data_IF_015772678542
#
_entry.id   IF_015772678542
#
_cell.length_a   1.000
_cell.length_b   1.000
_cell.length_c   1.000
_cell.angle_alpha   90.00
_cell.angle_beta   90.00
_cell.angle_gamma   90.00
#
_symmetry.space_group_name_H-M   'P 1'
#
loop_
_entity.id
_entity.type
_entity.pdbx_description
1 polymer ?
#
# COMPACT_ATOMS: atom_id res chain seq x y z
N UNK A 1 15.82 0.48 -45.93
CA UNK A 1 16.17 1.50 -45.02
C UNK A 1 15.25 0.58 -43.86
N UNK A 2 15.78 -0.31 -42.65
CA UNK A 2 15.12 -0.67 -41.92
C UNK A 2 15.23 0.25 -40.84
N UNK A 3 14.52 1.24 -40.51
CA UNK A 3 14.32 1.77 -39.44
C UNK A 3 14.19 0.59 -37.72
N UNK A 4 14.95 -0.07 -37.29
CA UNK A 4 14.85 -0.66 -36.50
C UNK A 4 14.06 0.37 -34.87
N UNK A 5 12.73 0.32 -35.05
CA UNK A 5 12.09 0.52 -34.19
C UNK A 5 12.69 0.42 -32.96
N UNK A 6 12.76 2.00 -32.35
CA UNK A 6 13.52 1.98 -31.14
C UNK A 6 13.04 1.79 -30.26
N UNK A 7 13.35 0.80 -28.90
CA UNK A 7 12.68 0.62 -28.00
C UNK A 7 12.11 1.65 -27.39
N UNK A 8 10.25 1.96 -27.09
CA UNK A 8 9.85 2.91 -26.76
C UNK A 8 10.71 3.20 -25.38
N UNK A 9 11.07 4.34 -24.95
CA UNK A 9 11.43 4.67 -23.55
C UNK A 9 10.18 4.89 -22.57
N UNK A 10 8.85 5.26 -22.92
CA UNK A 10 7.75 5.09 -22.14
C UNK A 10 7.03 4.04 -22.16
N UNK A 11 6.16 3.25 -22.97
CA UNK A 11 5.41 2.12 -23.58
C UNK A 11 5.86 1.30 -23.62
N UNK A 12 4.95 0.27 -23.51
CA UNK A 12 5.68 -1.83 -23.57
C UNK A 12 6.88 -2.12 -23.11
N UNK A 13 7.02 -0.86 -21.42
CA UNK A 13 8.26 -1.42 -20.68
C UNK A 13 8.12 -2.63 -20.05
N UNK A 14 9.03 -3.49 -19.45
CA UNK A 14 8.98 -4.37 -18.86
C UNK A 14 8.70 -3.96 -17.35
N UNK A 15 7.71 -4.61 -16.20
CA UNK A 15 7.64 -4.04 -14.90
C UNK A 15 8.66 -3.53 -14.34
N UNK A 16 9.77 -4.91 -14.47
CA UNK A 16 11.10 -3.91 -13.87
C UNK A 16 11.87 -2.65 -13.78
N UNK A 17 11.21 -2.10 -14.99
CA UNK A 17 12.14 -0.89 -15.86
C UNK A 17 10.41 0.24 -15.61
N UNK A 18 9.36 0.27 -15.03
CA UNK A 18 8.64 0.60 -14.52
C UNK A 18 9.14 1.84 -14.14
N UNK A 19 9.19 1.95 -12.83
CA UNK A 19 9.63 3.02 -11.98
C UNK A 19 11.14 3.23 -11.77
N UNK A 20 11.94 2.56 -12.63
CA UNK A 20 13.56 3.15 -12.76
C UNK A 20 14.32 2.60 -14.26
N UNK A 21 14.82 3.24 -14.83
CA UNK A 21 15.65 3.24 -16.08
C UNK A 21 17.29 2.65 -15.88
N UNK A 22 17.61 1.79 -16.59
CA UNK A 22 18.61 0.90 -16.38
C UNK A 22 19.77 1.92 -15.79
N UNK A 23 20.07 3.13 -16.16
CA UNK A 23 20.99 3.97 -15.47
C UNK A 23 20.43 4.41 -13.92
N UNK A 24 19.68 4.04 -13.30
CA UNK A 24 19.01 4.22 -11.64
C UNK A 24 17.93 5.39 -11.73
N UNK A 25 17.73 5.83 -12.92
CA UNK A 25 17.08 7.42 -12.74
C UNK A 25 15.72 6.71 -12.87
N UNK A 26 14.44 8.18 -12.35
CA UNK A 26 13.19 7.75 -11.84
C UNK A 26 12.69 7.33 -13.94
N UNK A 27 11.72 6.51 -13.95
CA UNK A 27 11.41 6.34 -14.97
C UNK A 27 10.63 7.60 -15.56
N UNK A 28 9.56 7.20 -16.76
CA UNK A 28 8.78 8.32 -17.02
C UNK A 28 6.96 8.33 -16.00
N UNK A 29 6.96 6.77 -15.72
CA UNK A 29 5.98 6.55 -15.04
C UNK A 29 6.29 7.30 -13.60
N UNK A 30 7.14 7.10 -12.73
CA UNK A 30 7.66 7.74 -11.72
C UNK A 30 7.44 8.64 -11.58
N UNK A 31 8.52 9.83 -12.80
CA UNK A 31 8.17 11.18 -12.92
C UNK A 31 6.51 11.98 -12.70
N UNK A 32 5.78 11.16 -13.45
CA UNK A 32 4.41 11.37 -13.48
C UNK A 32 3.59 11.23 -12.30
N UNK A 33 3.57 10.33 -11.76
CA UNK A 33 3.27 9.46 -10.09
C UNK A 33 3.58 10.88 -9.20
N UNK A 34 4.85 11.34 -9.13
CA UNK A 34 5.53 12.14 -8.32
C UNK A 34 5.14 13.78 -8.67
N UNK A 35 4.60 13.98 -10.21
CA UNK A 35 3.83 15.05 -10.46
C UNK A 35 2.21 15.22 -10.06
N UNK A 36 2.02 14.06 -9.86
CA UNK A 36 0.28 13.80 -9.61
C UNK A 36 0.40 14.12 -8.24
N UNK A 37 1.41 13.60 -7.43
CA UNK A 37 1.26 13.98 -5.99
C UNK A 37 0.91 15.43 -5.40
N UNK A 38 2.36 15.88 -6.18
CA UNK A 38 2.61 17.52 -5.97
C UNK A 38 1.53 18.71 -6.77
N UNK A 39 0.89 18.15 -7.52
CA UNK A 39 0.33 19.15 -8.70
C UNK A 39 -0.79 18.67 -8.46
N UNK A 40 -1.54 17.17 -8.58
CA UNK A 40 -2.62 16.90 -9.47
C UNK A 40 -3.87 16.75 -7.88
N UNK A 41 -3.09 17.26 -6.93
CA UNK A 41 -3.59 17.23 -5.75
C UNK A 41 -5.07 17.75 -5.33
N UNK A 42 -4.80 19.21 -6.12
CA UNK A 42 -5.88 20.52 -5.97
C UNK A 42 -6.71 20.11 -7.21
N UNK A 43 -6.37 19.58 -8.07
CA UNK A 43 -7.08 19.60 -9.30
C UNK A 43 -8.40 18.44 -9.36
N UNK A 44 -9.77 19.15 -9.55
CA UNK A 44 -10.72 18.65 -9.50
C UNK A 44 -11.27 17.69 -10.80
N UNK A 45 -11.28 16.51 -10.19
CA UNK A 45 -11.30 15.31 -10.88
C UNK A 45 -10.27 14.27 -11.57
N UNK A 46 -9.67 14.97 -11.12
CA UNK A 46 -7.84 14.42 -11.32
C UNK A 46 -8.01 12.73 -11.20
N UNK A 47 -7.78 12.25 -12.45
CA UNK A 47 -7.86 11.08 -12.65
C UNK A 47 -9.57 10.49 -13.39
N UNK A 48 -9.94 11.14 -13.14
CA UNK A 48 -11.78 10.88 -13.85
C UNK A 48 -11.91 11.72 -14.85
N UNK A 49 -11.43 12.61 -14.92
CA UNK A 49 -11.88 13.49 -16.47
C UNK A 49 -10.30 13.64 -17.46
N UNK A 50 -10.84 12.95 -18.41
CA UNK A 50 -10.30 12.73 -19.54
C UNK A 50 -9.55 13.95 -20.04
N UNK A 51 -8.28 13.73 -20.51
CA UNK A 51 -7.89 14.91 -21.34
C UNK A 51 -8.07 14.30 -23.14
N UNK A 52 -6.95 15.77 -23.68
CA UNK A 52 -7.35 15.18 -24.94
C UNK A 52 -5.94 14.49 -25.30
N UNK A 53 -6.69 13.20 -26.29
CA UNK A 53 -5.83 11.53 -26.38
C UNK A 53 -4.22 12.24 -27.17
N UNK A 54 -4.46 13.61 -27.87
CA UNK A 54 -3.57 13.63 -29.06
C UNK A 54 -2.29 14.80 -28.19
N UNK A 55 -3.24 15.13 -27.00
CA UNK A 55 -2.34 15.94 -26.08
C UNK A 55 -1.22 14.76 -25.25
N UNK A 56 -1.85 13.73 -24.58
CA UNK A 56 -1.53 12.60 -24.28
C UNK A 56 -0.34 11.94 -24.98
N UNK A 57 -0.41 11.31 -26.34
CA UNK A 57 0.46 11.06 -27.23
C UNK A 57 1.68 11.97 -27.61
N UNK A 58 1.07 13.47 -28.13
CA UNK A 58 2.29 14.19 -27.55
C UNK A 58 3.18 14.75 -26.84
N UNK A 59 2.63 14.53 -25.74
CA UNK A 59 3.59 14.33 -24.21
C UNK A 59 4.29 12.98 -24.12
N UNK A 60 3.40 12.19 -24.73
CA UNK A 60 4.63 10.95 -24.57
C UNK A 60 5.94 11.00 -25.64
N UNK A 61 5.59 11.28 -26.62
CA UNK A 61 6.43 11.51 -27.45
C UNK A 61 7.46 12.59 -27.40
N UNK A 62 7.53 14.00 -26.48
CA UNK A 62 7.98 14.76 -26.20
C UNK A 62 9.03 14.24 -25.19
N UNK A 63 8.72 13.35 -24.21
CA UNK A 63 9.21 12.56 -23.64
C UNK A 63 10.60 11.73 -23.94
N UNK A 64 10.66 11.08 -25.50
CA UNK A 64 10.99 10.11 -25.65
C UNK A 64 11.97 11.63 -26.90
N UNK A 65 11.63 12.06 -27.06
CA UNK A 65 12.56 13.35 -27.75
C UNK A 65 13.91 14.19 -26.81
N UNK A 66 13.36 13.75 -25.73
CA UNK A 66 14.58 14.46 -24.54
C UNK A 66 13.67 15.43 -23.10
N UNK A 67 12.25 15.55 -23.55
CA UNK A 67 11.87 16.09 -22.94
C UNK A 67 11.17 15.17 -20.98
N UNK A 68 12.30 14.87 -20.69
CA UNK A 68 11.84 14.07 -19.49
C UNK A 68 11.55 14.58 -18.10
N UNK A 69 11.19 15.96 -18.03
CA UNK A 69 10.59 16.34 -17.04
C UNK A 69 9.39 16.50 -16.90
N UNK A 70 8.47 17.15 -16.05
CA UNK A 70 7.18 17.22 -16.00
C UNK A 70 7.05 18.50 -15.07
N UNK A 71 6.74 19.76 -16.28
CA UNK A 71 6.79 21.27 -15.30
C UNK A 71 5.78 21.37 -14.70
N UNK A 72 5.49 22.08 -13.45
CA UNK A 72 4.42 22.66 -12.36
C UNK A 72 3.19 23.85 -13.30
N UNK A 73 3.60 24.34 -14.45
CA UNK A 73 2.51 24.40 -15.35
C UNK A 73 2.13 23.26 -16.66
N UNK A 74 2.35 22.20 -16.53
CA UNK A 74 1.39 21.12 -17.28
C UNK A 74 -0.06 20.34 -16.85
N UNK A 75 -0.85 20.52 -17.75
CA UNK A 75 -1.93 19.85 -17.20
C UNK A 75 -2.15 18.52 -16.64
N UNK A 76 -2.56 18.84 -15.08
CA UNK A 76 -2.17 17.45 -14.58
C UNK A 76 -3.76 16.37 -15.07
N UNK A 77 -4.67 16.83 -15.85
CA UNK A 77 -5.46 15.71 -17.02
C UNK A 77 -4.58 15.02 -17.54
N UNK A 78 -3.77 15.90 -18.63
CA UNK A 78 -2.75 15.42 -19.63
C UNK A 78 -2.29 14.23 -19.16
N UNK A 79 -1.32 14.49 -17.68
CA UNK A 79 -0.21 14.07 -16.82
C UNK A 79 -1.12 12.82 -16.27
N UNK A 80 -2.39 12.65 -15.87
CA UNK A 80 -2.99 11.90 -15.49
C UNK A 80 -3.28 10.35 -16.77
N UNK A 81 -3.64 10.77 -17.32
CA UNK A 81 -3.88 9.89 -18.75
C UNK A 81 -2.51 9.75 -19.52
N UNK A 82 -1.53 10.23 -19.12
CA UNK A 82 -0.30 9.67 -19.39
C UNK A 82 0.22 8.48 -18.62
N UNK A 83 -0.13 8.55 -17.20
CA UNK A 83 -0.33 7.28 -16.30
C UNK A 83 -0.89 6.15 -16.64
N UNK A 84 -2.33 6.49 -16.78
CA UNK A 84 -3.12 5.70 -17.69
C UNK A 84 -2.54 4.89 -18.58
N UNK A 85 -2.56 5.75 -19.38
CA UNK A 85 -1.64 4.97 -20.56
C UNK A 85 -0.47 4.14 -21.02
N UNK A 86 0.26 4.38 -20.01
CA UNK A 86 1.56 3.79 -19.42
C UNK A 86 1.20 2.33 -19.22
N UNK A 87 0.41 2.41 -18.17
CA UNK A 87 -0.51 1.12 -17.19
C UNK A 87 -0.98 0.21 -18.20
N UNK A 88 -1.65 0.94 -19.04
CA UNK A 88 -2.25 -0.18 -20.02
C UNK A 88 -1.23 -0.79 -20.93
N UNK A 89 -0.60 0.01 -21.29
CA UNK A 89 0.20 -0.47 -22.24
C UNK A 89 1.60 -1.35 -21.83
N UNK A 90 1.76 -1.63 -20.45
CA UNK A 90 2.95 -2.53 -19.85
C UNK A 90 2.31 -3.92 -20.57
N UNK A 91 3.31 -4.46 -20.45
CA UNK A 91 3.37 -5.96 -21.46
C UNK A 91 2.56 -6.93 -20.68
N UNK A 92 2.53 -7.01 -19.08
CA UNK A 92 1.75 -7.37 -18.48
C UNK A 92 0.84 -6.69 -17.11
N UNK A 93 0.08 -7.07 -16.75
CA UNK A 93 -0.47 -6.12 -15.87
C UNK A 93 0.15 -6.14 -14.67
N UNK A 94 -0.45 -4.76 -14.03
CA UNK A 94 0.76 -4.47 -12.56
C UNK A 94 0.29 -5.80 -11.54
N UNK A 95 -0.87 -6.16 -11.46
CA UNK A 95 -1.33 -7.46 -10.77
C UNK A 95 -1.55 -8.24 -11.41
N UNK A 96 -0.80 -9.66 -11.31
CA UNK A 96 -0.47 -10.76 -12.16
C UNK A 96 -1.79 -11.77 -11.64
N UNK A 97 -2.31 -12.66 -12.76
CA UNK A 97 -3.92 -13.30 -12.48
C UNK A 97 -4.09 -13.99 -11.48
N UNK A 98 -2.72 -14.57 -10.42
CA UNK A 98 -2.93 -15.21 -9.30
C UNK A 98 -2.84 -14.31 -8.00
N UNK A 99 -2.02 -13.45 -8.33
CA UNK A 99 -2.35 -12.22 -6.97
C UNK A 99 -3.27 -11.46 -7.16
N UNK A 100 -4.61 -11.34 -8.68
CA UNK A 100 -5.61 -11.16 -8.57
C UNK A 100 -6.42 -12.28 -7.33
N UNK A 101 -6.25 -13.57 -8.33
CA UNK A 101 -7.17 -14.17 -7.27
C UNK A 101 -6.89 -14.28 -6.09
N UNK A 102 -5.34 -13.77 -5.66
CA UNK A 102 -5.51 -14.25 -4.30
C UNK A 102 -5.93 -12.99 -3.19
N UNK A 103 -5.49 -11.94 -4.10
CA UNK A 103 -6.66 -10.61 -3.57
C UNK A 103 -8.30 -10.63 -3.28
N UNK A 104 -9.05 -11.29 -4.62
CA UNK A 104 -10.22 -11.50 -4.54
C UNK A 104 -10.74 -12.61 -3.30
N UNK A 105 -10.14 -13.75 -3.06
CA UNK A 105 -10.15 -14.56 -2.10
C UNK A 105 -9.91 -13.92 -0.67
N UNK A 106 -8.82 -12.95 -0.33
CA UNK A 106 -8.87 -12.07 0.77
C UNK A 106 -9.97 -11.50 0.74
N UNK A 107 -10.46 -10.83 -0.01
CA UNK A 107 -11.85 -9.78 -0.33
C UNK A 107 -12.88 -10.02 0.07
N UNK A 108 -13.42 -11.69 -0.13
CA UNK A 108 -14.43 -12.18 0.22
C UNK A 108 -14.72 -12.56 1.75
N UNK A 109 -13.62 -12.65 2.29
CA UNK A 109 -13.94 -12.49 3.78
C UNK A 109 -14.23 -11.45 4.51
N UNK A 110 -15.23 -12.17 5.20
CA UNK A 110 -16.11 -11.22 6.03
C UNK A 110 -15.39 -10.47 7.03
N UNK A 111 -14.92 -10.78 8.15
CA UNK A 111 -14.15 -10.16 8.78
C UNK A 111 -13.30 -9.06 8.77
N UNK A 112 -13.75 -7.76 8.84
CA UNK A 112 -12.47 -6.37 8.21
C UNK A 112 -11.07 -7.01 8.35
N UNK A 113 -10.90 -7.22 9.62
CA UNK A 113 -9.73 -7.53 10.33
C UNK A 113 -8.96 -8.60 9.70
N UNK A 114 -9.16 -9.47 9.97
CA UNK A 114 -8.68 -10.64 9.22
C UNK A 114 -8.92 -10.66 7.17
N UNK A 115 -9.94 -10.11 6.21
CA UNK A 115 -9.65 -9.35 5.15
C UNK A 115 -8.72 -8.47 5.28
N UNK A 116 -8.47 -7.73 6.11
CA UNK A 116 -7.03 -6.97 6.06
C UNK A 116 -5.93 -7.26 6.17
N UNK A 117 -5.72 -8.71 7.20
CA UNK A 117 -4.77 -9.54 7.28
C UNK A 117 -3.75 -10.35 6.37
N UNK A 118 -5.25 -11.17 5.31
CA UNK A 118 -5.02 -11.66 4.07
C UNK A 118 -4.83 -11.02 3.14
N UNK A 119 -5.33 -9.92 2.65
CA UNK A 119 -5.17 -8.78 1.19
C UNK A 119 -3.81 -8.76 1.70
N UNK A 120 -3.02 -8.54 2.88
CA UNK A 120 -1.30 -7.98 2.99
C UNK A 120 -0.57 -9.25 2.89
N UNK A 121 -0.86 -10.59 3.51
CA UNK A 121 -0.40 -11.60 2.91
C UNK A 121 -0.51 -12.06 1.53
N UNK A 122 -1.54 -11.99 0.93
CA UNK A 122 -1.39 -11.84 -0.42
C UNK A 122 -0.34 -11.03 -0.67
N UNK A 123 -0.38 -9.48 -0.72
CA UNK A 123 0.54 -8.28 -1.16
C UNK A 123 2.18 -8.83 -1.16
N UNK A 124 2.58 -9.10 -0.05
CA UNK A 124 3.69 -9.60 0.40
C UNK A 124 4.15 -10.75 0.29
N UNK A 125 3.61 -12.24 0.57
CA UNK A 125 3.68 -13.28 0.01
C UNK A 125 3.56 -13.99 -1.35
N UNK A 126 2.95 -13.28 -2.00
CA UNK A 126 2.24 -14.26 -3.44
C UNK A 126 2.77 -12.69 -4.65
N UNK A 127 3.06 -11.66 -4.49
CA UNK A 127 3.48 -10.53 -5.55
C UNK A 127 5.07 -11.20 -5.56
N UNK A 128 5.24 -10.91 -6.90
CA UNK A 128 6.64 -11.21 -7.54
C UNK A 128 7.26 -9.34 -6.92
N UNK A 129 8.02 -9.88 -6.49
CA UNK A 129 8.93 -7.93 -6.05
C UNK A 129 8.73 -7.00 -6.87
N UNK A 130 9.03 -7.03 -8.39
CA UNK A 130 8.57 -5.81 -9.49
C UNK A 130 6.99 -5.42 -8.92
N UNK A 131 6.02 -6.54 -8.69
CA UNK A 131 4.80 -6.23 -9.26
C UNK A 131 4.20 -5.43 -8.55
N UNK A 132 4.80 -6.02 -6.99
CA UNK A 132 4.76 -5.66 -5.04
C UNK A 132 4.81 -3.90 -5.07
N UNK A 133 5.96 -3.46 -5.94
CA UNK A 133 6.93 -2.71 -5.68
C UNK A 133 6.31 -1.21 -6.49
N UNK A 134 5.67 -2.18 -8.07
CA UNK A 134 4.75 -0.97 -8.57
C UNK A 134 3.74 -0.65 -7.96
N UNK A 135 2.97 -2.25 -7.15
CA UNK A 135 1.26 -1.78 -6.89
C UNK A 135 1.13 -0.46 -5.42
N UNK A 136 2.14 -0.98 -4.59
CA UNK A 136 2.67 -0.08 -3.92
C UNK A 136 2.83 1.18 -4.17
N UNK A 137 3.60 1.48 -5.19
CA UNK A 137 4.17 3.15 -5.58
C UNK A 137 2.55 3.24 -6.23
N UNK A 138 1.80 3.08 -6.73
CA UNK A 138 0.92 3.58 -7.64
C UNK A 138 -0.21 3.99 -6.45
N UNK A 139 -0.31 2.24 -5.42
CA UNK A 139 -1.29 2.81 -4.15
C UNK A 139 -0.92 4.41 -3.41
N UNK A 140 0.31 4.62 -3.67
CA UNK A 140 0.67 5.74 -2.77
C UNK A 140 0.52 6.95 -3.49
N UNK A 141 0.51 7.23 -4.74
CA UNK A 141 -0.10 8.25 -5.25
C UNK A 141 -1.59 8.42 -5.24
N UNK A 142 -2.23 7.47 -5.26
CA UNK A 142 -3.81 7.15 -5.81
C UNK A 142 -4.01 7.35 -3.76
N UNK A 143 -3.40 7.53 -2.73
CA UNK A 143 -3.68 7.68 -1.26
C UNK A 143 -3.72 9.14 -1.20
N UNK A 144 -2.12 9.61 -1.87
CA UNK A 144 -2.14 11.08 -2.00
C UNK A 144 -3.09 11.86 -2.53
N UNK A 145 -3.62 11.39 -3.52
CA UNK A 145 -4.97 12.12 -4.16
C UNK A 145 -6.19 12.05 -3.37
N UNK A 146 -6.45 10.99 -2.97
CA UNK A 146 -7.86 10.64 -2.36
C UNK A 146 -7.92 11.06 -0.73
N UNK A 147 -6.58 11.29 0.00
CA UNK A 147 -6.12 12.26 0.85
C UNK A 147 -6.68 13.97 0.84
N UNK A 148 -6.71 14.44 -0.50
CA UNK A 148 -7.01 15.51 -1.01
C UNK A 148 -8.23 15.73 -1.42
N UNK A 149 -9.50 14.58 -1.02
CA UNK A 149 -10.92 14.44 -1.67
C UNK A 149 -11.48 15.83 -1.67
N UNK A 150 -11.69 16.70 -0.44
CA UNK A 150 -12.21 17.77 -0.03
C UNK A 150 -12.30 19.06 -1.19
N UNK A 151 -10.81 19.03 -1.76
CA UNK A 151 -10.73 19.75 -2.50
C UNK A 151 -10.49 19.33 -4.09
N UNK A 152 -10.39 18.17 -4.44
CA UNK A 152 -9.70 17.39 -5.72
C UNK A 152 -11.30 16.70 -6.18
N UNK A 153 -12.51 16.88 -5.22
CA UNK A 153 -13.61 15.56 -5.34
C UNK A 153 -13.32 14.07 -5.72
N UNK A 154 -12.11 13.59 -5.39
CA UNK A 154 -12.01 12.32 -5.68
C UNK A 154 -11.82 11.23 -4.44
N UNK A 155 -12.64 11.05 -4.13
CA UNK A 155 -12.55 9.78 -2.85
C UNK A 155 -12.21 8.96 -3.39
N UNK A 156 -11.81 7.56 -2.11
CA UNK A 156 -10.91 6.53 -2.48
C UNK A 156 -11.61 5.94 -3.45
N UNK A 157 -12.97 5.23 -3.36
CA UNK A 157 -13.82 4.47 -4.35
C UNK A 157 -13.85 5.79 -5.38
N UNK A 158 -13.96 6.67 -5.76
CA UNK A 158 -13.42 7.27 -7.16
C UNK A 158 -12.29 7.24 -7.74
N UNK A 159 -11.36 7.09 -6.83
CA UNK A 159 -9.95 6.87 -7.45
C UNK A 159 -9.65 5.57 -7.86
N UNK A 160 -9.82 4.48 -6.91
CA UNK A 160 -10.63 3.18 -7.25
C UNK A 160 -10.96 2.75 -8.35
N UNK A 161 -12.23 3.63 -8.74
CA UNK A 161 -12.87 3.37 -9.94
C UNK A 161 -12.19 3.60 -11.52
N UNK A 162 -11.52 4.24 -11.30
CA UNK A 162 -10.95 5.38 -12.45
C UNK A 162 -9.49 4.14 -12.71
N UNK A 163 -9.15 3.77 -11.91
CA UNK A 163 -7.57 3.26 -11.50
C UNK A 163 -7.87 1.45 -11.75
N UNK A 164 -8.61 0.68 -11.02
CA UNK A 164 -8.78 -0.31 -10.77
C UNK A 164 -8.97 -1.39 -12.46
N UNK A 165 -9.72 -0.68 -13.56
CA UNK A 165 -9.27 -1.39 -14.43
C UNK A 165 -7.82 -1.46 -15.16
N UNK A 166 -7.27 -0.71 -14.68
CA UNK A 166 -5.57 -1.02 -15.27
C UNK A 166 -4.64 -1.83 -14.51
N UNK A 167 -5.12 -2.14 -12.90
CA UNK A 167 -4.48 -2.67 -12.11
C UNK A 167 -4.82 -4.04 -12.23
N UNK A 168 -6.14 -4.19 -12.46
CA UNK A 168 -6.69 -5.72 -12.12
C UNK A 168 -7.39 -6.11 -13.15
N UNK A 169 -6.44 -5.76 -14.59
CA UNK A 169 -6.86 -6.51 -15.56
C UNK A 169 -6.90 -8.26 -15.79
N UNK A 170 -6.31 -9.07 -15.53
CA UNK A 170 -7.00 -10.24 -15.63
C UNK A 170 -8.40 -10.92 -14.88
N UNK A 171 -8.32 -9.99 -13.58
CA UNK A 171 -9.79 -10.28 -12.89
C UNK A 171 -11.18 -9.24 -13.60
N UNK A 172 -11.18 -8.34 -14.60
CA UNK A 172 -11.95 -7.99 -15.48
C UNK A 172 -11.65 -8.98 -16.78
N UNK A 173 -11.06 -9.44 -17.27
CA UNK A 173 -10.79 -10.13 -18.39
C UNK A 173 -11.52 -12.18 -17.88
N UNK A 174 -11.88 -12.19 -16.66
CA UNK A 174 -12.43 -13.44 -16.39
C UNK A 174 -11.24 -14.73 -16.31
N UNK A 175 -10.04 -13.90 -16.22
CA UNK A 175 -8.47 -14.89 -15.65
C UNK A 175 -8.42 -15.55 -14.58
N UNK A 176 -9.39 -15.22 -13.83
CA UNK A 176 -9.17 -15.32 -12.34
C UNK A 176 -9.72 -17.30 -12.45
N UNK A 177 -9.09 -17.89 -11.68
CA UNK A 177 -9.77 -19.31 -11.68
C UNK A 177 -10.76 -18.93 -10.48
N UNK A 178 -12.34 -18.46 -9.87
CA UNK A 178 -12.67 -18.69 -9.10
C UNK A 178 -13.28 -20.39 -9.23
N UNK A 179 -13.19 -20.83 -7.95
CA UNK A 179 -14.09 -22.09 -8.00
C UNK A 179 -15.40 -21.71 -7.42
N UNK A 180 -15.81 -21.58 -8.64
CA UNK A 180 -17.49 -20.89 -8.87
C UNK A 180 -18.29 -22.14 -9.99
N UNK A 181 -19.24 -22.69 -9.31
CA UNK A 181 -19.95 -24.44 -9.86
C UNK A 181 -20.84 -23.87 -10.68
N UNK A 182 -20.38 -22.81 -11.53
CA UNK A 182 -21.74 -22.43 -12.46
C UNK A 182 -21.60 -23.04 -13.67
N UNK A 183 -21.92 -24.03 -14.09
CA UNK A 183 -21.95 -24.78 -15.34
C UNK A 183 -22.27 -23.46 -16.39
N UNK A 184 -21.23 -23.59 -17.42
CA UNK A 184 -21.30 -22.85 -18.45
C UNK A 184 -22.24 -22.76 -19.71
N UNK A 185 -23.43 -22.86 -19.01
CA UNK A 185 -24.55 -22.31 -20.20
C UNK A 185 -24.12 -21.54 -20.53
N UNK A 186 -23.75 -20.99 -22.12
CA UNK A 186 -23.55 -19.93 -22.39
C UNK A 186 -24.51 -19.13 -23.02
N UNK A 187 -25.33 -18.36 -21.55
CA UNK A 187 -26.03 -17.29 -21.69
C UNK A 187 -25.67 -16.24 -21.81
N UNK A 188 -25.78 -15.37 -22.70
CA UNK A 188 -25.20 -14.01 -22.70
C UNK A 188 -25.47 -13.24 -21.43
N UNK A 189 -26.59 -12.99 -20.36
CA UNK A 189 -27.06 -12.60 -19.48
C UNK A 189 -26.01 -13.30 -18.04
N UNK A 190 -25.89 -14.25 -17.98
CA UNK A 190 -24.95 -14.76 -17.13
C UNK A 190 -23.48 -14.15 -17.25
N UNK A 191 -22.50 -14.15 -18.54
CA UNK A 191 -21.26 -13.09 -18.59
C UNK A 191 -21.39 -11.89 -18.37
N UNK A 192 -22.35 -10.96 -18.56
CA UNK A 192 -22.60 -9.89 -18.55
C UNK A 192 -22.60 -9.87 -16.65
N UNK A 193 -23.15 -10.67 -16.10
CA UNK A 193 -23.38 -10.74 -14.73
C UNK A 193 -22.12 -10.53 -13.92
N UNK A 194 -21.19 -11.65 -14.71
CA UNK A 194 -20.27 -12.38 -14.09
C UNK A 194 -18.75 -10.45 -14.43
N UNK A 195 -18.81 -10.32 -15.70
CA UNK A 195 -18.11 -8.96 -15.91
C UNK A 195 -18.48 -7.64 -15.09
N UNK A 196 -19.53 -7.41 -14.69
CA UNK A 196 -19.93 -6.18 -13.89
C UNK A 196 -19.67 -6.81 -12.01
N UNK A 197 -19.74 -8.43 -11.59
CA UNK A 197 -19.22 -8.55 -10.21
C UNK A 197 -17.34 -8.20 -10.76
N UNK A 198 -17.29 -8.95 -11.41
CA UNK A 198 -15.61 -8.92 -11.77
C UNK A 198 -15.71 -7.15 -11.88
N UNK A 199 -16.05 -6.53 -12.64
CA UNK A 199 -15.43 -4.39 -12.16
C UNK A 199 -15.75 -4.19 -10.99
N UNK A 200 -16.94 -4.58 -9.93
CA UNK A 200 -17.22 -4.08 -8.94
C UNK A 200 -16.46 -4.52 -8.15
N UNK A 201 -15.91 -6.36 -8.04
CA UNK A 201 -14.73 -6.41 -7.11
C UNK A 201 -13.71 -6.00 -7.30
N UNK A 202 -12.81 -5.80 -8.52
CA UNK A 202 -12.02 -5.00 -8.83
C UNK A 202 -11.81 -3.18 -8.10
N UNK A 203 -13.03 -2.88 -8.53
CA UNK A 203 -12.78 -1.22 -7.52
C UNK A 203 -12.81 -1.75 -6.11
N UNK A 204 -13.78 -2.98 -5.46
CA UNK A 204 -13.58 -2.51 -3.82
C UNK A 204 -12.89 -2.96 -3.55
N UNK A 205 -11.81 -4.14 -3.74
CA UNK A 205 -10.60 -4.48 -3.51
C UNK A 205 -9.65 -3.25 -3.86
N UNK A 206 -9.44 -2.11 -4.46
CA UNK A 206 -8.48 -1.08 -4.91
C UNK A 206 -8.80 -0.29 -4.01
N UNK A 207 -10.33 -0.39 -3.70
CA UNK A 207 -10.75 1.13 -2.95
C UNK A 207 -10.26 0.50 -0.88
N UNK A 208 -10.49 -0.75 -0.74
CA UNK A 208 -10.00 -1.39 0.53
C UNK A 208 -8.41 -0.76 0.62
N UNK A 209 -7.81 -1.40 -0.12
CA UNK A 209 -6.36 -1.50 -0.08
C UNK A 209 -5.79 0.12 -0.33
N UNK A 210 -6.66 0.93 -0.26
CA UNK A 210 -6.62 2.66 -0.65
C UNK A 210 -6.53 3.33 0.79
N UNK A 211 -8.01 2.53 1.31
CA UNK A 211 -7.92 3.18 2.56
C UNK A 211 -7.21 2.42 3.69
N UNK A 212 -7.14 1.19 3.47
CA UNK A 212 -6.02 0.43 4.61
C UNK A 212 -4.77 0.79 3.87
N UNK A 213 -4.49 1.77 3.33
CA UNK A 213 -3.01 1.57 2.86
C UNK A 213 -2.05 1.80 3.62
N UNK A 214 -2.06 2.87 4.71
CA UNK A 214 -1.10 3.01 6.29
C UNK A 214 -1.04 1.90 6.52
N UNK A 215 -2.42 1.38 7.09
CA UNK A 215 -2.20 -0.48 7.69
C UNK A 215 -1.45 -1.40 7.16
N UNK A 216 -1.98 -1.60 5.94
CA UNK A 216 -0.49 -1.97 5.14
C UNK A 216 0.69 -2.04 4.80
N UNK A 217 0.82 -0.87 4.41
CA UNK A 217 1.94 -0.46 4.07
C UNK A 217 3.16 0.13 5.17
N UNK A 218 2.91 0.66 6.33
CA UNK A 218 3.51 0.72 7.20
C UNK A 218 4.02 -0.07 8.17
N UNK A 219 5.91 0.55 8.25
CA UNK A 219 6.79 -0.19 8.17
C UNK A 219 6.49 -1.13 9.53
N UNK A 220 5.87 -1.02 10.67
CA UNK A 220 5.73 -1.79 11.95
C UNK A 220 4.78 -3.55 11.26
N UNK A 221 3.71 -3.50 10.48
CA UNK A 221 2.83 -4.27 9.66
C UNK A 221 3.59 -4.97 8.93
N UNK A 222 4.73 -4.29 8.14
CA UNK A 222 6.07 -5.75 7.52
C UNK A 222 6.31 -6.40 8.17
N UNK A 223 6.86 -6.27 9.42
CA UNK A 223 7.25 -7.68 10.33
C UNK A 223 6.35 -8.32 10.52
N UNK A 224 5.13 -7.77 11.17
CA UNK A 224 4.39 -9.04 11.44
C UNK A 224 3.46 -10.05 10.60
N UNK A 225 3.93 -9.54 8.71
CA UNK A 225 3.12 -10.54 7.58
C UNK A 225 4.16 -11.21 7.68
N UNK A 226 5.79 -10.83 7.82
CA UNK A 226 6.96 -11.77 7.83
C UNK A 226 7.13 -12.89 8.74
N UNK A 227 6.27 -12.43 10.16
CA UNK A 227 6.63 -13.76 11.11
C UNK A 227 5.35 -14.63 11.14
N UNK A 228 4.54 -14.15 10.32
CA UNK A 228 3.23 -15.57 10.37
C UNK A 228 4.06 -17.04 9.10
N UNK A 229 5.08 -17.16 8.39
CA UNK A 229 5.16 -17.70 7.38
C UNK A 229 6.10 -18.49 8.39
N UNK A 230 6.59 -18.25 9.48
CA UNK A 230 7.52 -19.57 10.24
C UNK A 230 7.33 -20.12 11.12
N UNK A 231 5.87 -19.94 11.63
CA UNK A 231 5.42 -20.57 12.97
C UNK A 231 4.73 -22.25 12.84
N UNK A 232 4.85 -22.76 11.45
CA UNK A 232 4.79 -23.92 11.06
C UNK A 232 6.30 -25.26 11.38
N UNK A 233 6.92 -25.12 11.99
CA UNK A 233 8.16 -26.07 12.39
C UNK A 233 7.15 -27.41 13.64
N UNK A 234 7.05 -28.31 13.83
CA UNK A 234 6.34 -28.76 15.03
C UNK A 234 7.12 -29.14 15.94
N UNK A 235 7.06 -29.49 17.21
CA UNK A 235 7.35 -30.12 18.53
C UNK A 235 6.45 -30.72 18.58
N UNK A 236 5.46 -31.54 18.61
CA UNK A 236 4.36 -32.28 19.39
C UNK A 236 5.06 -33.36 19.09
N UNK A 237 6.26 -33.83 20.41
CA UNK A 237 6.31 -34.98 20.58
C UNK A 237 5.65 -35.26 22.32
N UNK A 238 4.83 -36.05 22.54
CA UNK A 238 3.79 -36.03 24.02
C UNK A 238 4.47 -37.98 24.05
N UNK A 239 5.30 -38.08 25.51
CA UNK A 239 4.93 -39.31 25.70
C UNK A 239 5.81 -39.24 27.17
N UNK A 240 4.56 -39.76 28.29
CA UNK A 240 4.41 -40.22 29.62
C UNK A 240 5.75 -41.37 30.52
N UNK A 241 6.22 -41.06 31.77
CA UNK A 241 6.36 -41.92 32.56
C UNK A 241 7.13 -42.85 32.82
N UNK A 242 8.52 -43.20 33.56
CA UNK A 242 8.22 -44.05 34.57
C UNK A 242 9.75 -43.36 35.96
N UNK A 243 9.17 -44.19 37.09
CA UNK A 243 9.85 -44.01 38.05
C UNK A 243 11.20 -44.45 38.40
N UNK A 244 12.68 -44.37 38.61
CA UNK A 244 13.25 -45.21 39.48
C UNK A 244 14.18 -44.60 40.50
N UNK A 245 13.98 -44.94 41.81
CA UNK A 245 15.04 -44.32 43.32
C UNK A 245 16.57 -44.24 43.36
N UNK A 246 16.66 -43.32 44.33
CA UNK A 246 17.41 -42.89 45.37
C UNK A 246 18.75 -44.20 45.34
N UNK A 247 19.77 -43.87 46.56
CA UNK A 247 20.46 -43.00 47.24
C UNK A 247 22.36 -42.91 46.71
N UNK A 248 22.66 -41.79 48.06
CA UNK A 248 23.86 -41.78 49.26
C UNK A 248 25.06 -40.88 48.46
N UNK A 249 25.23 -40.01 49.65
CA UNK A 249 26.47 -39.97 50.27
C UNK A 249 27.62 -38.95 49.54
N UNK A 250 28.01 -38.11 50.73
CA UNK A 250 28.81 -37.26 51.41
C UNK A 250 29.39 -35.83 50.99
N UNK A 251 29.64 -34.91 51.41
CA UNK A 251 30.00 -34.41 52.55
C UNK A 251 31.48 -34.08 52.72
N UNK A 252 31.45 -32.56 53.14
CA UNK A 252 32.68 -31.91 53.59
C UNK A 252 33.78 -31.11 52.98
N UNK A 253 33.68 -29.87 52.84
CA UNK A 253 34.80 -28.92 52.86
C UNK A 253 34.50 -27.35 53.21
N UNK A 254 34.67 -27.00 54.04
CA UNK A 254 34.46 -25.82 54.91
C UNK A 254 35.74 -25.01 55.18
N UNK A 255 35.33 -23.48 55.03
CA UNK A 255 36.13 -22.02 55.70
C UNK A 255 36.20 -21.84 54.09
N UNK A 256 36.44 -20.00 54.53
CA UNK A 256 36.45 -19.01 54.84
C UNK A 256 35.39 -18.22 54.95
N UNK A 257 36.25 -17.30 56.05
CA UNK A 257 34.91 -16.13 57.04
C UNK A 257 35.11 -14.88 56.16
N UNK A 258 34.12 -13.68 56.16
CA UNK A 258 34.04 -12.55 56.91
C UNK A 258 32.66 -11.69 55.84
N UNK A 259 31.82 -11.89 57.37
CA UNK A 259 31.71 -10.36 57.82
C UNK A 259 31.39 -9.02 56.52
N UNK A 260 30.35 -8.57 56.52
CA UNK A 260 29.60 -7.77 57.65
C UNK A 260 27.88 -7.61 57.23
N UNK A 261 27.10 -7.15 57.93
CA UNK A 261 25.82 -7.10 57.96
C UNK A 261 25.02 -5.14 57.49
N UNK A 262 24.15 -5.25 56.56
CA UNK A 262 23.21 -4.34 56.56
C UNK A 262 22.91 -4.11 58.11
N UNK A 263 22.29 -2.57 57.84
CA UNK A 263 21.41 -1.54 57.02
C UNK A 263 21.25 0.15 57.70
N UNK A 264 20.62 0.39 56.65
CA UNK A 264 19.96 1.82 57.45
C UNK A 264 20.50 3.10 56.55
N UNK A 265 19.64 3.63 55.70
CA UNK A 265 19.33 5.33 56.11
C UNK A 265 18.21 5.97 55.28
N UNK A 266 17.24 5.74 55.97
CA UNK A 266 16.66 7.25 55.89
C UNK A 266 17.40 8.58 55.48
N UNK A 267 17.23 9.58 54.52
CA UNK A 267 16.94 10.79 55.49
C UNK A 267 16.33 11.90 54.32
N UNK A 268 15.61 12.87 54.66
CA UNK A 268 14.39 13.76 54.26
C UNK A 268 15.39 14.88 54.25
N UNK A 269 15.14 16.26 54.21
CA UNK A 269 13.73 17.14 54.32
C UNK A 269 13.54 18.96 53.60
N UNK A 270 12.11 18.60 53.04
CA UNK A 270 11.63 19.95 53.45
C UNK A 270 12.06 21.11 53.12
N UNK A 271 11.48 22.71 52.45
CA UNK A 271 10.60 23.58 53.29
C UNK A 271 10.39 24.40 52.12
N UNK A 272 8.54 24.70 52.20
CA UNK A 272 7.35 25.64 52.48
C UNK A 272 7.76 26.90 52.39
N UNK A 273 6.41 27.08 51.61
CA UNK A 273 5.22 28.41 51.67
C UNK A 273 5.09 29.00 50.42
N UNK A 274 3.88 29.31 50.03
CA UNK A 274 3.30 30.75 50.09
C UNK A 274 3.50 31.38 48.60
N UNK A 275 2.17 31.84 48.58
CA UNK A 275 2.02 32.74 47.95
C UNK A 275 0.51 33.04 46.53
N UNK A 276 -0.44 33.58 47.25
CA UNK A 276 -1.64 33.95 46.55
C UNK A 276 -2.26 34.52 45.30
N UNK A 277 -3.06 34.25 44.86
CA UNK A 277 -3.97 35.26 44.10
C UNK A 277 -3.38 35.65 43.14
N UNK A 278 -4.26 35.74 41.67
CA UNK A 278 -5.36 37.13 41.16
C UNK A 278 -5.71 36.90 39.76
N UNK A 279 -7.39 37.61 39.79
CA UNK A 279 -7.93 36.80 38.93
C UNK A 279 -8.21 38.42 38.25
N UNK A 280 -8.85 38.59 36.87
CA UNK A 280 -9.71 39.76 35.94
C UNK A 280 -9.02 40.00 34.94
N UNK A 281 -9.68 39.42 33.94
CA UNK A 281 -10.59 40.27 32.60
C UNK A 281 -10.27 41.56 31.47
N UNK A 282 -11.29 41.30 30.76
CA UNK A 282 -10.59 42.48 29.62
C UNK A 282 -11.12 42.05 28.42
N UNK A 283 -12.61 42.25 27.87
CA UNK A 283 -13.40 42.26 27.19
C UNK A 283 -13.88 44.09 26.95
N UNK A 284 -14.17 44.28 25.46
CA UNK A 284 -14.39 45.31 25.16
C UNK A 284 -13.08 46.08 24.04
N UNK A 285 -13.08 46.76 23.12
CA UNK A 285 -14.08 47.41 22.15
C UNK A 285 -13.24 48.05 21.38
N UNK A 286 -14.26 48.84 19.90
CA UNK A 286 -13.86 49.90 19.30
C UNK A 286 -13.00 49.62 17.89
N UNK A 287 -12.94 50.67 17.11
CA UNK A 287 -13.99 50.53 16.09
C UNK A 287 -13.09 51.33 14.87
N UNK A 288 -13.84 51.40 13.98
CA UNK A 288 -14.08 52.36 12.44
C UNK A 288 -13.29 52.84 12.06
N UNK A 289 -13.40 53.23 10.68
CA UNK A 289 -12.65 54.48 9.53
C UNK A 289 -11.28 53.67 9.31
N UNK A 290 -11.10 53.69 7.93
CA UNK A 290 -11.52 54.07 6.53
C UNK A 290 -12.59 53.28 5.21
#
# INVERSE_FOLDING_TARGET
>A
RDKRTAKSLVVGRPILLALEDIDGSPSFLEKALRFLEKFGTKVEGILRQSADVEEVDRRVQEYEQGKTEFGSDEDAHVVGDCVKHVLRELPSSPVPASCCTALLEAYKIDRKEARISAMCSAIFETFPEPNRRLLQRILKMMHTISSHSNENRMTPSAVAACMAPLLLRPLLAGECELEDDFDATGDNSAQLLAAANAANNAQAIIATLLEEYENIFDDENLQRCSISADSRVENSGSEDSSDDENPDMKDNGYHDAENEASPDTDEDPSRVLSGKLSESSGYAGSDLYD
#
